data_IF_396803152383
#
_entry.id   IF_396803152383
#
_cell.length_a   1.000
_cell.length_b   1.000
_cell.length_c   1.000
_cell.angle_alpha   90.00
_cell.angle_beta   90.00
_cell.angle_gamma   90.00
#
_symmetry.space_group_name_H-M   'P 1'
#
loop_
_entity.id
_entity.type
_entity.pdbx_description
1 polymer ?
#
# COMPACT_ATOMS: atom_id res chain seq x y z
N UNK A 1 7.35 -8.48 9.33
CA UNK A 1 6.13 -8.12 9.92
C UNK A 1 5.53 -7.61 8.69
N UNK A 2 4.06 -8.33 8.52
CA UNK A 2 3.35 -8.41 7.44
C UNK A 2 2.36 -7.10 7.21
N UNK A 3 2.70 -5.73 6.81
CA UNK A 3 1.74 -4.82 6.84
C UNK A 3 1.15 -4.46 5.27
N UNK A 4 0.13 -3.88 5.65
CA UNK A 4 -1.13 -3.71 4.50
C UNK A 4 -1.39 -2.29 4.22
N UNK A 5 -1.33 -1.96 2.83
CA UNK A 5 -1.90 -0.78 2.98
C UNK A 5 -2.88 -0.70 1.62
N UNK A 6 -4.10 -0.13 1.82
CA UNK A 6 -5.50 0.20 1.23
C UNK A 6 -5.66 1.63 1.24
N UNK A 7 -5.99 2.00 -0.52
CA UNK A 7 -7.02 3.27 -0.57
C UNK A 7 -7.76 3.50 -1.47
N UNK A 8 -8.70 3.81 -1.18
CA UNK A 8 -10.19 4.24 -2.01
C UNK A 8 -10.16 5.70 -2.02
N UNK A 9 -11.01 5.91 -3.15
CA UNK A 9 -11.64 6.73 -3.78
C UNK A 9 -13.12 7.12 -2.79
N UNK A 10 -13.88 8.04 -2.32
CA UNK A 10 -15.13 8.36 -1.99
C UNK A 10 -15.84 7.44 -2.95
N UNK A 11 -15.94 7.27 -3.99
CA UNK A 11 -16.80 6.44 -5.07
C UNK A 11 -16.38 5.06 -5.48
N UNK A 12 -15.42 4.79 -4.28
CA UNK A 12 -14.86 3.12 -4.99
C UNK A 12 -15.05 2.32 -3.47
N UNK A 13 -16.36 1.59 -3.94
CA UNK A 13 -17.08 0.71 -2.69
C UNK A 13 -16.23 -0.46 -2.30
N UNK A 14 -14.97 -1.16 -2.98
CA UNK A 14 -14.50 -1.45 -2.61
C UNK A 14 -13.40 -2.15 -1.88
N UNK A 15 -13.29 -0.81 -0.42
CA UNK A 15 -12.86 -1.29 0.59
C UNK A 15 -12.45 -2.13 1.13
N UNK A 16 -13.98 -2.92 1.40
CA UNK A 16 -13.90 -4.40 2.06
C UNK A 16 -13.18 -5.59 1.44
N UNK A 17 -12.85 -5.60 0.18
CA UNK A 17 -12.81 -6.55 -0.62
C UNK A 17 -11.00 -5.91 -0.45
N UNK A 18 -10.44 -5.22 -0.45
CA UNK A 18 -8.71 -5.20 -0.52
C UNK A 18 -8.98 -5.32 1.65
N UNK A 19 -9.55 -4.73 2.56
CA UNK A 19 -9.10 -5.53 4.02
C UNK A 19 -9.04 -6.98 3.89
N UNK A 20 -10.21 -7.76 3.25
CA UNK A 20 -10.30 -9.00 3.29
C UNK A 20 -8.84 -9.84 2.45
N UNK A 21 -8.65 -9.35 1.29
CA UNK A 21 -7.17 -9.73 0.93
C UNK A 21 -6.50 -9.75 1.67
N UNK A 22 -6.07 -8.18 1.86
CA UNK A 22 -4.76 -8.29 2.86
C UNK A 22 -4.27 -9.23 4.13
N UNK A 23 -5.70 -8.98 4.67
CA UNK A 23 -6.18 -10.03 5.86
C UNK A 23 -5.86 -11.60 5.89
N UNK A 24 -6.25 -11.85 4.57
CA UNK A 24 -5.99 -13.21 4.47
C UNK A 24 -4.43 -13.54 3.65
N UNK A 25 -3.57 -12.68 3.52
CA UNK A 25 -2.57 -12.77 3.06
C UNK A 25 -1.77 -12.85 4.07
N UNK A 26 -2.15 -12.51 5.56
CA UNK A 26 -1.75 -12.46 7.04
C UNK A 26 -0.77 -11.25 7.03
N UNK A 27 -1.73 -9.98 6.73
CA UNK A 27 -0.86 -8.84 7.13
C UNK A 27 -1.44 -8.27 8.76
N UNK A 28 -0.88 -7.99 9.41
CA UNK A 28 -0.74 -8.09 11.44
C UNK A 28 -1.00 -6.43 10.97
N UNK A 29 -0.95 -5.44 10.32
CA UNK A 29 -1.17 -4.14 10.62
C UNK A 29 -1.24 -3.67 8.98
N UNK A 30 -2.77 -2.73 9.37
CA UNK A 30 -3.57 -2.59 7.71
C UNK A 30 -3.45 -1.10 8.04
N UNK A 31 -3.34 -0.47 6.76
CA UNK A 31 -3.51 1.09 7.23
C UNK A 31 -4.31 1.38 5.92
N UNK A 32 -5.27 2.59 6.13
CA UNK A 32 -6.62 2.26 5.38
C UNK A 32 -5.96 3.77 5.29
N UNK A 33 -7.05 4.14 3.54
CA UNK A 33 -7.47 5.77 3.69
C UNK A 33 -8.31 6.09 2.69
N UNK A 34 -8.83 6.55 2.29
CA UNK A 34 -10.16 7.34 1.51
C UNK A 34 -9.77 8.53 1.50
N UNK A 35 -9.82 8.63 -0.13
CA UNK A 35 -9.09 10.06 -0.71
C UNK A 35 -10.32 10.25 -1.54
N UNK A 36 -10.52 11.55 -0.88
CA UNK A 36 -11.54 12.18 -2.04
C UNK A 36 -11.62 13.32 -3.30
N UNK A 37 -10.21 13.77 -3.69
CA UNK A 37 -9.55 14.69 -4.49
C UNK A 37 -8.11 14.30 -4.58
N UNK A 38 -7.88 14.86 -5.61
CA UNK A 38 -6.60 14.81 -6.23
C UNK A 38 -5.20 14.98 -5.51
N UNK A 39 -5.50 15.68 -4.29
CA UNK A 39 -4.79 16.07 -3.10
C UNK A 39 -3.53 15.07 -3.06
N UNK A 40 -2.22 15.39 -3.22
CA UNK A 40 -1.00 14.27 -2.65
C UNK A 40 -1.08 13.95 -1.70
N UNK A 41 -1.54 14.64 -0.35
CA UNK A 41 -1.67 13.99 0.69
C UNK A 41 -1.95 12.51 1.05
N UNK A 42 -1.18 12.33 1.54
CA UNK A 42 -1.68 10.46 2.10
C UNK A 42 -1.08 10.15 3.48
N UNK A 43 -1.86 10.71 4.43
CA UNK A 43 -1.12 10.48 5.62
C UNK A 43 -1.26 9.28 6.23
N UNK A 44 -1.62 8.13 5.99
CA UNK A 44 -2.12 6.95 6.18
C UNK A 44 -0.69 6.06 5.46
N UNK A 45 -0.45 6.95 3.96
CA UNK A 45 0.55 6.18 3.52
C UNK A 45 2.19 6.26 4.63
N UNK A 46 1.79 7.61 4.50
CA UNK A 46 3.30 8.19 5.01
C UNK A 46 3.13 7.29 6.81
N UNK A 47 2.54 7.25 7.37
CA UNK A 47 2.40 6.56 8.62
C UNK A 47 2.79 5.57 8.56
N UNK A 48 2.54 4.58 7.45
CA UNK A 48 3.06 2.72 7.16
C UNK A 48 4.27 2.68 6.79
N UNK A 49 4.93 4.13 5.36
CA UNK A 49 6.19 3.70 5.66
C UNK A 49 7.26 3.82 6.72
N UNK A 50 6.81 5.10 7.61
CA UNK A 50 7.49 5.08 9.10
C UNK A 50 7.28 4.10 10.00
N UNK A 51 6.43 2.68 9.51
CA UNK A 51 6.44 1.70 10.54
C UNK A 51 7.25 0.49 10.19
N UNK A 52 6.96 0.75 8.68
CA UNK A 52 7.91 -0.01 8.40
C UNK A 52 9.19 -0.37 8.59
N UNK A 53 10.14 -1.59 9.00
CA UNK A 53 11.94 -1.53 9.10
C UNK A 53 12.45 -2.78 8.03
N UNK A 54 13.76 -2.90 8.14
CA UNK A 54 14.23 -3.89 7.45
C UNK A 54 13.54 -5.29 7.41
N UNK A 55 12.89 -5.78 6.33
CA UNK A 55 12.80 -7.10 6.71
C UNK A 55 11.40 -7.55 5.99
N UNK A 56 10.73 -6.41 6.65
CA UNK A 56 9.00 -5.92 6.66
C UNK A 56 8.98 -6.09 5.41
N UNK A 57 7.41 -6.51 4.58
CA UNK A 57 7.11 -6.53 3.49
C UNK A 57 5.03 -5.86 3.40
N UNK A 58 5.27 -4.86 2.56
CA UNK A 58 4.48 -4.14 2.35
C UNK A 58 3.49 -4.45 0.97
N UNK A 59 2.41 -5.20 1.48
CA UNK A 59 1.08 -5.69 0.72
C UNK A 59 0.31 -4.58 0.49
N UNK A 60 -0.43 -4.62 -0.63
CA UNK A 60 -1.21 -3.95 -1.60
C UNK A 60 -2.32 -4.50 -2.54
N UNK A 61 -3.43 -4.16 -2.86
CA UNK A 61 -4.42 -4.65 -3.35
C UNK A 61 -4.18 -4.56 -4.92
N UNK A 62 -3.70 -3.39 -5.38
CA UNK A 62 -3.09 -3.02 -6.15
C UNK A 62 -1.82 -1.90 -6.77
N UNK A 63 -1.29 -1.98 -7.53
CA UNK A 63 -0.21 -0.57 -8.11
C UNK A 63 -0.89 0.34 -8.01
N UNK A 64 -1.69 0.76 -8.46
CA UNK A 64 -2.41 2.23 -8.59
C UNK A 64 -3.12 3.07 -7.48
N UNK A 65 -3.12 1.48 -6.63
CA UNK A 65 -3.76 2.31 -5.10
C UNK A 65 -2.31 2.79 -4.34
N UNK A 66 -1.37 2.39 -4.62
CA UNK A 66 -0.03 2.99 -3.68
C UNK A 66 0.66 4.08 -4.40
N UNK A 67 0.45 3.93 -5.71
CA UNK A 67 1.06 5.37 -6.61
C UNK A 67 0.05 6.04 -7.33
N UNK A 68 -0.37 7.47 -7.48
CA UNK A 68 -1.38 8.24 -8.04
C UNK A 68 -1.04 8.58 -9.59
N UNK A 69 1.08 8.23 -9.72
CA UNK A 69 1.05 8.44 -11.17
C UNK A 69 2.53 7.92 -11.00
N UNK A 70 3.07 7.49 -12.49
CA UNK A 70 4.27 6.24 -12.63
C UNK A 70 5.56 6.90 -11.84
N UNK A 71 5.54 7.98 -11.74
CA UNK A 71 6.53 8.65 -10.75
C UNK A 71 6.82 8.53 -10.15
N UNK A 72 5.54 8.78 -9.39
CA UNK A 72 5.02 8.42 -7.59
C UNK A 72 5.27 7.31 -7.08
N UNK A 73 4.64 6.05 -8.05
CA UNK A 73 5.03 5.01 -7.91
C UNK A 73 6.26 4.31 -7.80
N UNK A 74 7.44 4.51 -8.81
CA UNK A 74 8.44 4.45 -8.90
C UNK A 74 9.24 4.97 -7.37
N UNK A 75 9.35 5.97 -7.35
CA UNK A 75 9.65 6.75 -5.78
C UNK A 75 9.09 5.76 -4.32
N UNK A 76 7.88 5.64 -4.40
CA UNK A 76 7.45 4.77 -3.62
C UNK A 76 8.28 3.39 -3.16
N UNK A 77 8.77 2.63 -4.57
CA UNK A 77 8.96 1.35 -4.64
C UNK A 77 10.68 1.73 -4.30
N UNK A 78 11.44 2.29 -4.66
CA UNK A 78 12.52 2.49 -4.59
C UNK A 78 13.26 3.27 -3.03
N UNK A 79 12.16 3.30 -2.58
CA UNK A 79 12.14 4.14 -1.48
C UNK A 79 12.08 2.67 -0.29
N UNK A 80 11.05 1.61 -0.96
CA UNK A 80 10.98 0.75 -0.07
C UNK A 80 12.03 -0.28 -0.40
N UNK A 81 13.04 -0.09 -1.46
CA UNK A 81 13.88 -0.98 -1.72
C UNK A 81 15.34 -0.19 -0.87
N UNK A 82 15.05 0.78 -0.58
CA UNK A 82 16.27 1.34 -0.06
C UNK A 82 15.92 1.44 1.52
N UNK A 83 14.52 0.91 2.09
CA UNK A 83 14.63 0.41 3.45
C UNK A 83 14.80 -0.94 3.60
N UNK A 84 15.14 -1.43 2.61
CA UNK A 84 15.07 -3.00 2.59
C UNK A 84 14.13 -4.03 2.88
N UNK A 85 12.54 -3.44 2.77
CA UNK A 85 11.54 -3.98 2.16
C UNK A 85 10.95 -4.16 1.30
N UNK A 86 10.05 -5.20 1.15
CA UNK A 86 9.47 -5.79 -0.20
C UNK A 86 8.10 -5.28 -0.47
N UNK A 87 7.89 -5.35 -1.59
CA UNK A 87 6.64 -5.21 -1.84
C UNK A 87 5.63 -6.33 -3.19
N UNK A 88 4.37 -6.30 -2.11
CA UNK A 88 3.24 -7.71 -2.49
C UNK A 88 2.25 -7.03 -3.40
N UNK A 89 1.94 -6.94 -4.79
CA UNK A 89 0.55 -6.62 -5.20
C UNK A 89 -0.30 -7.69 -5.83
N UNK A 90 -1.49 -7.78 -4.98
CA UNK A 90 -1.96 -8.72 -4.78
C UNK A 90 -2.61 -9.35 -5.94
N UNK A 91 -3.03 -8.12 -6.66
CA UNK A 91 -4.28 -8.36 -7.72
C UNK A 91 -2.94 -8.51 -9.30
N UNK A 92 -1.79 -7.78 -9.18
CA UNK A 92 -1.01 -8.44 -10.32
C UNK A 92 -0.03 -9.28 -9.91
N UNK A 93 -0.17 -10.13 -8.87
CA UNK A 93 0.72 -11.10 -8.38
C UNK A 93 2.59 -10.32 -8.59
N UNK A 94 2.89 -9.17 -8.46
CA UNK A 94 4.05 -8.83 -8.09
C UNK A 94 4.62 -8.77 -6.72
N UNK A 95 6.00 -9.66 -6.74
CA UNK A 95 6.56 -9.78 -5.48
C UNK A 95 7.94 -9.75 -6.21
N UNK A 96 8.28 -8.05 -5.42
CA UNK A 96 9.72 -7.50 -5.52
C UNK A 96 10.68 -7.87 -4.40
#
# INVERSE_FOLDING_TARGET
MKIGYARTSTLDQNLDLQLDALKICGCEKIYQEQISSVKDHRPQLENCLQALRAGDTLYIWRLDRLGRSLKDLINTVTQLQEMDCELVSIKESIDT
#
